data_IF_989904111227
#
_entry.id   IF_989904111227
#
_cell.length_a   1.000
_cell.length_b   1.000
_cell.length_c   1.000
_cell.angle_alpha   90.00
_cell.angle_beta   90.00
_cell.angle_gamma   90.00
#
_symmetry.space_group_name_H-M   'P 1'
#
loop_
_entity.id
_entity.type
_entity.pdbx_description
1 polymer ?
#
# COMPACT_ATOMS: atom_id res chain seq x y z
N UNK A 1 -4.26 7.32 21.95
CA UNK A 1 -3.42 7.18 20.29
C UNK A 1 -5.34 6.82 19.91
N UNK A 2 -4.94 7.41 18.38
CA UNK A 2 -5.96 6.79 17.36
C UNK A 2 -4.88 5.84 16.49
N UNK A 3 -5.58 4.67 16.20
CA UNK A 3 -5.10 3.60 15.48
C UNK A 3 -4.86 4.68 14.09
N UNK A 4 -3.51 4.15 13.63
CA UNK A 4 -2.96 4.34 12.20
C UNK A 4 -4.17 4.34 11.58
N UNK A 5 -4.73 4.42 10.02
CA UNK A 5 -5.15 4.51 9.04
C UNK A 5 -4.75 3.27 8.21
N UNK A 6 -5.30 2.54 7.41
CA UNK A 6 -4.78 1.47 6.98
C UNK A 6 -4.30 2.08 5.81
N UNK A 7 -3.98 3.19 5.03
CA UNK A 7 -3.35 3.88 4.18
C UNK A 7 -2.45 5.07 4.72
N UNK A 8 -1.75 5.23 5.81
CA UNK A 8 -0.71 5.69 6.90
C UNK A 8 0.00 4.09 6.56
N UNK A 9 -0.50 3.28 7.23
CA UNK A 9 0.04 2.04 7.44
C UNK A 9 0.95 2.10 6.47
N UNK A 10 0.18 1.81 5.07
CA UNK A 10 0.97 1.01 4.12
C UNK A 10 1.57 2.15 3.18
N UNK A 11 1.76 3.69 3.90
CA UNK A 11 2.77 4.43 3.21
C UNK A 11 3.98 4.24 4.34
N UNK A 12 3.56 3.78 5.50
CA UNK A 12 4.55 3.50 6.50
C UNK A 12 5.69 2.11 6.11
N UNK A 13 4.99 1.07 5.43
CA UNK A 13 5.49 0.52 5.25
C UNK A 13 6.20 -0.02 3.96
N UNK A 14 5.59 1.18 3.19
CA UNK A 14 6.50 1.10 1.83
C UNK A 14 7.33 2.01 1.84
N UNK A 15 7.72 3.07 2.61
CA UNK A 15 8.98 3.76 3.12
C UNK A 15 9.56 2.68 3.81
N UNK A 16 9.50 2.14 4.64
CA UNK A 16 10.71 0.82 5.41
C UNK A 16 10.81 -0.46 4.23
N UNK A 17 10.20 -0.91 3.35
CA UNK A 17 10.60 -1.34 1.90
C UNK A 17 11.57 -0.53 1.09
N UNK A 18 12.22 0.23 1.50
CA UNK A 18 13.02 1.11 0.86
C UNK A 18 11.84 1.90 -0.71
N UNK A 19 10.86 1.76 -0.58
CA UNK A 19 10.24 2.12 -1.78
C UNK A 19 9.94 3.98 -1.29
N UNK A 20 11.08 4.83 -1.83
CA UNK A 20 10.72 6.50 -1.77
C UNK A 20 9.91 6.82 -2.14
N UNK A 21 9.04 6.93 -3.16
CA UNK A 21 7.94 7.44 -3.79
C UNK A 21 6.74 6.25 -4.51
N UNK A 22 5.57 7.16 -3.98
CA UNK A 22 4.98 6.36 -4.70
C UNK A 22 4.61 5.90 -5.97
N UNK A 23 5.25 6.68 -7.05
CA UNK A 23 5.47 5.93 -8.24
C UNK A 23 6.45 5.03 -8.18
N UNK A 24 7.16 4.93 -7.56
CA UNK A 24 8.18 3.63 -7.57
C UNK A 24 7.63 2.60 -7.31
N UNK A 25 7.23 2.34 -5.99
CA UNK A 25 5.94 1.49 -5.44
C UNK A 25 4.59 0.81 -5.90
N UNK A 26 4.33 1.75 -7.59
CA UNK A 26 3.07 1.64 -8.11
C UNK A 26 3.57 0.70 -9.43
N UNK A 27 4.80 0.76 -9.61
CA UNK A 27 5.54 0.26 -10.63
C UNK A 27 6.00 -0.72 -10.13
N UNK A 28 6.01 -1.40 -9.22
CA UNK A 28 6.70 -2.24 -8.53
C UNK A 28 5.58 -3.49 -8.20
N UNK A 29 3.85 -2.70 -8.00
CA UNK A 29 2.50 -3.56 -8.00
C UNK A 29 2.17 -3.69 -9.07
N UNK A 30 2.64 -2.73 -10.24
CA UNK A 30 1.87 -2.79 -11.51
C UNK A 30 0.26 -2.38 -11.54
N UNK A 31 0.51 -1.14 -10.69
CA UNK A 31 -1.01 -0.29 -11.00
C UNK A 31 -0.57 1.34 -10.82
N UNK A 32 -1.27 2.51 -11.40
CA UNK A 32 -1.37 3.64 -11.25
C UNK A 32 -0.37 4.48 -9.66
N UNK A 33 0.13 5.47 -9.86
CA UNK A 33 0.53 6.05 -9.17
C UNK A 33 -0.41 6.93 -8.62
N UNK A 34 -1.47 6.83 -8.96
CA UNK A 34 -2.67 8.17 -8.36
C UNK A 34 -3.61 7.07 -7.51
N UNK A 35 -3.64 5.39 -7.98
CA UNK A 35 -4.07 4.60 -6.92
C UNK A 35 -3.03 4.57 -5.65
N UNK A 36 -1.59 4.41 -5.61
CA UNK A 36 -1.28 4.36 -4.47
C UNK A 36 -1.12 5.30 -3.66
N UNK A 37 -1.16 6.91 -4.19
CA UNK A 37 -1.85 7.74 -3.68
C UNK A 37 -2.55 8.06 -2.66
N UNK A 38 -4.00 7.79 -3.47
CA UNK A 38 -5.37 7.56 -2.87
C UNK A 38 -5.62 6.89 -1.87
N UNK A 39 -5.04 5.86 -2.00
CA UNK A 39 -5.11 4.51 -0.73
C UNK A 39 -4.04 4.94 0.43
N UNK A 40 -2.85 5.23 0.27
CA UNK A 40 -2.40 6.28 1.30
C UNK A 40 -2.26 7.58 2.17
N UNK A 41 -3.36 8.17 1.32
CA UNK A 41 -4.24 9.54 1.96
C UNK A 41 -5.85 8.60 2.88
N UNK A 42 -5.80 7.80 2.18
CA UNK A 42 -7.30 7.16 2.84
C UNK A 42 -8.77 7.88 1.75
N UNK A 43 -8.34 8.49 0.73
CA UNK A 43 -9.48 9.29 -0.41
C UNK A 43 -10.30 7.57 -0.68
N UNK A 44 -9.46 6.85 -0.95
CA UNK A 44 -9.98 5.22 -1.46
C UNK A 44 -9.73 4.20 -0.55
N UNK A 45 -10.80 3.02 -0.58
CA UNK A 45 -10.32 2.06 -0.02
C UNK A 45 -9.81 1.26 -0.96
N UNK A 46 -9.86 0.06 -0.93
CA UNK A 46 -9.07 -1.52 -1.38
C UNK A 46 -9.79 -2.57 -1.29
N UNK A 47 -9.63 -3.10 -2.46
CA UNK A 47 -10.17 -4.97 -2.46
C UNK A 47 -9.01 -5.84 -2.00
N UNK A 48 -9.56 -6.67 -1.80
CA UNK A 48 -8.96 -8.07 -1.01
C UNK A 48 -7.77 -8.68 -1.96
N UNK A 49 -8.22 -8.23 -3.28
CA UNK A 49 -7.12 -8.86 -4.12
C UNK A 49 -5.97 -8.05 -4.46
N UNK A 50 -6.28 -6.63 -4.49
CA UNK A 50 -5.09 -5.07 -4.29
C UNK A 50 -4.59 -5.85 -2.73
N UNK A 51 -5.17 -5.68 -1.87
CA UNK A 51 -4.25 -6.39 -0.76
C UNK A 51 -3.07 -6.97 -0.54
N UNK A 52 -3.38 -8.62 -1.55
CA UNK A 52 -2.54 -9.48 -1.69
C UNK A 52 -1.70 -8.91 -2.60
N UNK A 53 -1.91 -8.13 -3.83
CA UNK A 53 -0.92 -7.55 -5.01
C UNK A 53 0.40 -6.79 -4.07
N UNK A 54 -0.38 -5.83 -3.11
CA UNK A 54 0.02 -4.81 -2.20
C UNK A 54 1.33 -5.77 -0.98
N UNK A 55 0.91 -6.88 -0.54
CA UNK A 55 1.54 -7.49 -0.08
C UNK A 55 2.39 -8.13 -0.33
N UNK A 56 2.32 -9.30 -1.17
CA UNK A 56 3.27 -9.58 -1.74
C UNK A 56 4.58 -8.86 -2.77
N UNK A 57 4.20 -7.51 -3.30
CA UNK A 57 5.55 -6.71 -3.73
C UNK A 57 6.27 -6.42 -2.60
N UNK A 58 5.19 -5.90 -0.98
CA UNK A 58 6.25 -6.06 0.08
C UNK A 58 7.01 -6.60 0.51
N UNK A 59 6.39 -8.03 0.47
CA UNK A 59 6.89 -9.20 0.89
C UNK A 59 6.31 -9.32 2.59
N UNK A 60 5.41 -8.80 2.84
CA UNK A 60 4.75 -8.87 4.21
C UNK A 60 2.97 -10.50 4.32
N UNK A 61 3.22 -10.93 5.24
CA UNK A 61 2.11 -11.63 5.58
C UNK A 61 0.55 -10.56 5.22
N UNK A 62 -0.44 -11.09 4.88
CA UNK A 62 -1.77 -10.71 5.17
C UNK A 62 -2.39 -11.59 6.03
N UNK A 63 -3.71 -11.22 6.85
CA UNK A 63 -4.47 -12.41 7.40
C UNK A 63 -5.02 -13.03 6.30
N UNK A 64 -5.07 -14.25 5.86
CA UNK A 64 -6.03 -14.35 5.02
C UNK A 64 -7.33 -14.44 5.54
N UNK A 65 -8.38 -13.68 4.08
CA UNK A 65 -9.22 -13.41 4.48
C UNK A 65 -10.26 -14.62 4.88
#
# INVERSE_FOLDING_TARGET
MSALSFGEYLKQLRKAKGFKTARMFARKVGISNATISRIESGEIGTSPQMIRKLSESLGVTHPAS
#
